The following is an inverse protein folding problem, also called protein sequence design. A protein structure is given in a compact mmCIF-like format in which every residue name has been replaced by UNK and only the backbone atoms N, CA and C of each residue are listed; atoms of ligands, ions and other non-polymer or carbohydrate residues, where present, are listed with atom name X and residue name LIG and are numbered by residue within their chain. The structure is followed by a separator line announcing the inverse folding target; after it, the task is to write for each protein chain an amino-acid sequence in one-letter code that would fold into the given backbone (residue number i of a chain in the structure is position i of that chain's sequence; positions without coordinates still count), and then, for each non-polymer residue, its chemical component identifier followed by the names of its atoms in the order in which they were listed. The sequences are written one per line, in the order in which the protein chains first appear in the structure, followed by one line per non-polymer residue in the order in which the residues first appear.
data_IF_067714744380
#
_entry.id   IF_067714744380
#
_cell.length_a   1.000
_cell.length_b   1.000
_cell.length_c   1.000
_cell.angle_alpha   90.00
_cell.angle_beta   90.00
_cell.angle_gamma   90.00
#
_symmetry.space_group_name_H-M   'P 1'
#
loop_
_entity.id
_entity.type
_entity.pdbx_description
1 polymer ?
#
# COMPACT_ATOMS: atom_id res chain seq x y z
N UNK A 1 3.51 8.73 21.92
CA UNK A 1 4.64 8.32 20.67
C UNK A 1 4.02 7.26 19.72
N UNK A 2 3.50 8.18 18.37
CA UNK A 2 2.84 7.09 16.90
C UNK A 2 4.23 6.32 16.28
N UNK A 3 4.72 4.73 16.90
CA UNK A 3 5.62 4.48 16.15
C UNK A 3 5.64 4.41 14.26
N UNK A 4 6.65 4.17 13.73
CA UNK A 4 6.81 3.62 12.38
C UNK A 4 6.61 2.38 12.23
N UNK A 5 5.14 1.94 11.41
CA UNK A 5 4.57 0.92 11.58
C UNK A 5 5.17 0.09 9.83
N UNK A 6 5.61 -1.23 9.67
CA UNK A 6 5.29 -1.59 8.36
C UNK A 6 4.63 -2.76 7.85
N UNK A 7 4.55 -2.83 6.81
CA UNK A 7 4.09 -4.19 6.45
C UNK A 7 2.91 -4.59 7.20
N UNK A 8 1.94 -3.61 7.51
CA UNK A 8 0.35 -3.61 8.16
C UNK A 8 -0.56 -3.80 7.10
N UNK A 9 -1.49 -4.96 7.15
CA UNK A 9 -2.70 -5.40 6.42
C UNK A 9 -3.97 -4.57 6.80
N UNK A 10 -4.61 -3.61 6.32
CA UNK A 10 -6.15 -3.54 6.20
C UNK A 10 -7.09 -3.38 5.02
N UNK A 11 -8.19 -4.20 5.71
CA UNK A 11 -9.04 -4.48 4.44
C UNK A 11 -10.78 -4.04 4.97
N UNK A 12 -11.49 -4.20 6.31
CA UNK A 12 -12.34 -4.17 6.57
C UNK A 12 -12.43 -2.80 7.37
N UNK A 13 -13.35 -1.82 6.54
CA UNK A 13 -13.88 -0.24 6.20
C UNK A 13 -15.29 -0.83 6.78
N UNK A 14 -16.02 0.82 7.78
CA UNK A 14 -17.31 0.43 8.06
C UNK A 14 -18.16 0.60 6.43
N UNK A 15 -19.54 -0.16 6.79
CA UNK A 15 -20.27 0.15 5.32
C UNK A 15 -20.67 1.78 4.56
N UNK A 16 -20.94 2.52 5.76
CA UNK A 16 -20.98 3.83 5.32
C UNK A 16 -19.84 4.52 4.92
N UNK A 17 -18.46 3.73 4.42
CA UNK A 17 -17.34 4.48 3.83
C UNK A 17 -17.00 3.63 2.67
N UNK A 18 -18.30 3.88 1.91
CA UNK A 18 -17.88 2.59 0.95
C UNK A 18 -17.17 3.38 -0.46
N UNK A 19 -16.83 4.35 -0.66
CA UNK A 19 -16.62 5.34 -1.30
C UNK A 19 -14.70 4.99 -1.53
N UNK A 20 -14.47 4.83 -2.64
CA UNK A 20 -13.01 4.82 -3.20
C UNK A 20 -11.99 5.71 -2.60
N UNK A 21 -10.90 5.12 -2.12
CA UNK A 21 -9.58 5.61 -0.97
C UNK A 21 -8.48 5.52 -2.13
N UNK A 22 -8.28 4.59 -2.99
CA UNK A 22 -7.29 5.03 -4.17
C UNK A 22 -7.53 5.11 -5.43
N UNK A 23 -5.96 5.49 -6.01
CA UNK A 23 -5.88 5.49 -7.40
C UNK A 23 -4.99 4.78 -7.93
N UNK A 24 -5.31 4.41 -9.44
CA UNK A 24 -4.46 3.54 -10.45
C UNK A 24 -3.30 4.39 -10.97
N UNK A 25 -2.44 4.09 -11.74
CA UNK A 25 -1.22 4.86 -11.96
C UNK A 25 -1.74 5.82 -13.27
N UNK A 26 -2.76 5.39 -13.82
CA UNK A 26 -3.30 7.11 -14.29
C UNK A 26 -4.30 7.88 -13.90
N UNK A 27 -4.32 7.43 -12.23
CA UNK A 27 -5.34 8.45 -11.79
C UNK A 27 -6.87 8.70 -11.61
N UNK A 28 -7.19 7.32 -11.81
CA UNK A 28 -8.48 7.09 -12.10
C UNK A 28 -8.73 6.52 -10.62
N UNK A 29 -10.24 6.46 -10.28
CA UNK A 29 -10.44 5.87 -8.99
C UNK A 29 -10.24 4.53 -9.12
N UNK A 30 -9.89 3.61 -7.82
CA UNK A 30 -9.98 2.22 -7.62
C UNK A 30 -11.59 1.84 -7.24
N UNK A 31 -12.14 1.37 -7.65
CA UNK A 31 -13.76 1.02 -7.50
C UNK A 31 -14.30 -0.05 -7.20
N UNK A 32 -14.31 -0.58 -8.66
CA UNK A 32 -14.00 -2.19 -9.21
C UNK A 32 -14.42 -3.40 -8.06
N UNK A 33 -13.93 -3.59 -6.94
CA UNK A 33 -13.28 -4.61 -5.40
C UNK A 33 -14.07 -3.89 -4.59
N UNK A 34 -14.95 -3.04 -4.27
CA UNK A 34 -15.76 -2.81 -3.59
C UNK A 34 -15.24 -2.27 -2.10
N UNK A 35 -15.73 -1.85 -0.80
CA UNK A 35 -15.17 -1.00 0.51
C UNK A 35 -13.71 -2.42 1.55
N UNK A 36 -14.09 -3.43 0.52
CA UNK A 36 -12.88 -5.03 1.54
C UNK A 36 -11.61 -4.89 0.62
N UNK A 37 -11.42 -3.95 -0.16
CA UNK A 37 -9.93 -3.96 -0.97
C UNK A 37 -8.82 -4.54 0.45
N UNK A 38 -7.82 -5.11 -0.03
CA UNK A 38 -7.02 -4.90 1.13
C UNK A 38 -5.66 -3.96 0.13
N UNK A 39 -5.17 -3.51 1.66
CA UNK A 39 -4.19 -2.74 1.47
C UNK A 39 -3.01 -2.71 2.38
N UNK A 40 -1.77 -2.83 1.73
CA UNK A 40 0.01 -2.92 2.18
C UNK A 40 0.05 -1.43 3.23
N UNK A 41 0.27 -1.47 3.85
CA UNK A 41 0.61 -0.29 4.79
C UNK A 41 1.60 -0.18 5.43
N UNK A 42 2.31 1.23 5.01
CA UNK A 42 3.22 1.77 5.83
C UNK A 42 3.41 2.95 6.64
N UNK A 43 2.67 2.99 7.89
CA UNK A 43 2.73 3.83 8.91
C UNK A 43 3.89 5.03 8.82
N UNK A 44 3.96 6.12 8.67
CA UNK A 44 4.82 7.12 9.74
C UNK A 44 4.29 7.66 10.73
N UNK A 45 5.03 8.49 11.45
CA UNK A 45 4.13 9.47 12.72
C UNK A 45 2.84 9.99 12.25
N UNK A 46 2.32 10.80 11.05
CA UNK A 46 1.10 11.59 10.57
C UNK A 46 0.94 11.16 9.18
N UNK A 47 1.45 10.10 8.25
CA UNK A 47 0.90 9.39 7.33
C UNK A 47 0.96 8.36 7.04
N UNK A 48 0.01 7.69 6.18
CA UNK A 48 -0.09 6.44 5.56
C UNK A 48 0.21 6.28 3.88
N UNK A 49 1.48 5.61 3.97
CA UNK A 49 1.14 5.26 2.62
C UNK A 49 0.77 3.72 2.20
N UNK A 50 0.19 3.41 1.46
CA UNK A 50 -0.41 2.54 0.57
C UNK A 50 -0.54 1.83 -0.50
N UNK A 51 -0.37 0.27 -0.55
CA UNK A 51 -0.79 -0.69 -1.92
C UNK A 51 -1.48 -0.92 -1.88
N UNK A 52 -2.57 -0.82 -2.86
CA UNK A 52 -4.10 -1.50 -3.45
C UNK A 52 -3.35 -3.35 -3.71
N UNK A 53 -3.72 -4.11 -2.91
CA UNK A 53 -3.78 -5.55 -3.59
C UNK A 53 -5.28 -6.23 -4.01
N UNK A 54 -5.31 -6.98 -5.26
CA UNK A 54 -6.43 -7.08 -5.50
C UNK A 54 -6.22 -9.22 -5.91
N UNK A 55 -7.12 -9.67 -5.42
CA UNK A 55 -6.99 -11.44 -5.90
C UNK A 55 -7.51 -11.11 -7.50
N UNK A 56 -6.22 -12.10 -8.02
CA UNK A 56 -6.13 -12.49 -8.95
C UNK A 56 -7.25 -14.07 -9.56
N UNK A 57 -7.95 -13.46 -10.88
CA UNK A 57 -8.98 -14.14 -11.12
C UNK A 57 -8.76 -14.56 -12.67
N UNK A 58 -9.22 -15.15 -12.99
CA UNK A 58 -9.38 -15.97 -14.57
C UNK A 58 -9.52 -15.04 -15.80
N UNK A 59 -10.47 -13.64 -15.24
CA UNK A 59 -10.55 -12.81 -15.91
C UNK A 59 -9.69 -11.57 -15.88
N UNK A 60 -9.04 -11.40 -14.95
CA UNK A 60 -8.04 -10.35 -14.54
C UNK A 60 -6.40 -10.80 -14.98
N UNK A 61 -6.46 -12.46 -14.86
CA UNK A 61 -5.37 -12.79 -14.86
C UNK A 61 -3.68 -12.18 -15.67
N UNK A 62 -5.01 -12.07 -16.91
CA UNK A 62 -3.52 -11.86 -18.21
C UNK A 62 -3.35 -10.82 -18.18
N UNK A 63 -3.93 -9.25 -18.14
CA UNK A 63 -3.95 -7.80 -17.60
C UNK A 63 -2.92 -7.80 -15.97
N UNK A 64 -3.16 -8.69 -15.19
CA UNK A 64 -2.25 -8.48 -13.99
C UNK A 64 -0.84 -8.88 -14.46
N UNK A 65 -0.79 -10.26 -14.87
CA UNK A 65 0.77 -10.46 -15.10
C UNK A 65 1.60 -9.85 -15.88
N UNK A 66 0.56 -9.54 -16.78
CA UNK A 66 1.52 -8.54 -18.41
C UNK A 66 1.99 -6.92 -17.26
N UNK A 67 1.17 -6.10 -15.91
CA UNK A 67 2.06 -5.44 -15.54
C UNK A 67 3.24 -5.70 -14.78
N UNK A 68 4.40 -5.63 -15.10
CA UNK A 68 5.54 -5.45 -14.33
C UNK A 68 5.70 -4.82 -13.12
N UNK A 69 4.78 -4.00 -12.94
CA UNK A 69 4.67 -3.21 -11.88
C UNK A 69 4.05 -4.35 -10.76
N UNK A 70 3.61 -5.33 -10.99
CA UNK A 70 2.45 -5.63 -10.47
C UNK A 70 3.92 -6.77 -9.02
N UNK A 71 3.44 -7.22 -7.87
CA UNK A 71 4.50 -8.30 -7.51
C UNK A 71 3.23 -9.57 -7.32
N UNK A 72 3.41 -10.63 -8.12
CA UNK A 72 2.26 -11.74 -7.68
C UNK A 72 2.73 -13.05 -6.66
N UNK A 73 1.60 -13.24 -5.63
CA UNK A 73 1.60 -14.03 -4.56
C UNK A 73 0.94 -15.33 -4.62
N UNK A 74 1.56 -16.27 -4.76
CA UNK A 74 0.49 -17.85 -4.27
C UNK A 74 -0.60 -17.65 -3.11
N UNK A 75 -0.48 -17.28 -1.99
CA UNK A 75 -0.74 -16.73 -0.80
C UNK A 75 -0.92 -15.32 -0.78
N UNK A 76 -1.80 -15.21 0.02
CA UNK A 76 -2.78 -13.57 0.01
C UNK A 76 -1.78 -13.54 1.11
N UNK A 77 -2.14 -11.95 1.60
CA UNK A 77 -0.82 -11.05 2.31
C UNK A 77 -1.62 -11.81 4.24
N UNK A 78 -2.14 -12.73 4.06
CA UNK A 78 -3.43 -12.97 5.24
C UNK A 78 -2.26 -14.77 5.52
N UNK A 79 -1.76 -15.27 4.87
CA UNK A 79 -0.86 -16.59 4.46
C UNK A 79 -2.32 -17.76 3.70
N UNK A 80 -3.20 -17.25 3.16
CA UNK A 80 -4.25 -18.20 3.14
C UNK A 80 -4.02 -18.53 1.19
N UNK A 81 -4.29 -19.57 0.95
CA UNK A 81 -4.07 -19.93 -0.56
C UNK A 81 -4.99 -19.21 -1.24
N UNK A 82 -4.62 -18.15 -1.90
CA UNK A 82 -5.60 -17.36 -2.41
C UNK A 82 -4.64 -16.47 -3.01
N UNK A 83 -4.00 -16.38 -4.76
CA UNK A 83 -3.63 -15.78 -5.52
C UNK A 83 -3.66 -14.52 -5.62
N UNK A 84 -2.70 -13.36 -5.49
CA UNK A 84 -3.10 -11.51 -5.42
C UNK A 84 -1.76 -10.89 -5.99
N UNK A 85 -2.58 -9.94 -6.08
CA UNK A 85 -1.24 -9.05 -7.15
C UNK A 85 -1.22 -7.85 -6.38
N UNK A 86 -0.12 -7.31 -5.92
CA UNK A 86 -0.05 -6.26 -5.12
C UNK A 86 0.18 -4.98 -6.03
N UNK A 87 -0.20 -3.77 -6.06
CA UNK A 87 0.73 -2.86 -7.54
C UNK A 87 1.21 -2.13 -6.60
N UNK A 88 2.91 -2.09 -7.00
CA UNK A 88 3.58 -1.07 -6.92
C UNK A 88 3.87 0.10 -8.02
N UNK A 89 3.11 0.05 -8.87
CA UNK A 89 3.21 1.43 -10.22
C UNK A 89 2.92 3.01 -9.37
N UNK A 90 2.13 2.87 -7.94
CA UNK A 90 1.20 3.38 -7.53
C UNK A 90 1.21 3.65 -5.66
N UNK A 91 1.84 4.54 -5.27
CA UNK A 91 1.80 4.92 -3.84
C UNK A 91 0.50 5.62 -3.43
N UNK A 92 -0.73 5.60 -2.49
CA UNK A 92 -1.42 6.31 -2.21
C UNK A 92 -1.27 6.63 -0.87
N UNK A 93 -1.88 7.93 -0.52
CA UNK A 93 -1.38 8.88 0.66
C UNK A 93 -2.30 9.10 1.44
N UNK A 94 -2.56 9.14 2.66
CA UNK A 94 -3.64 9.74 3.54
C UNK A 94 -2.68 10.21 5.12
N UNK A 95 -3.44 10.90 5.39
CA UNK A 95 -3.46 11.73 7.15
C UNK A 95 -3.61 9.88 7.99
N UNK A 96 -2.92 9.46 8.61
CA UNK A 96 -2.78 8.87 9.52
C UNK A 96 -4.55 8.42 10.46
N UNK A 97 -4.85 9.59 11.42
CA UNK A 97 -5.58 9.87 11.93
C UNK A 97 -7.12 9.59 10.74
N UNK A 98 -7.09 10.15 9.55
CA UNK A 98 -8.27 10.33 8.76
C UNK A 98 -8.28 8.69 8.25
N UNK A 99 -7.05 7.70 7.95
CA UNK A 99 -7.02 6.03 7.28
C UNK A 99 -7.82 5.69 8.03
N UNK A 100 -7.05 5.81 9.66
CA UNK A 100 -7.38 4.54 10.70
C UNK A 100 -8.98 5.14 11.43
N UNK A 101 -9.93 6.22 10.98
CA UNK A 101 -11.07 6.23 11.17
C UNK A 101 -11.81 5.78 10.60
N UNK A 102 -11.54 4.89 8.84
CA UNK A 102 -12.69 4.58 7.80
C UNK A 102 -12.66 2.86 8.34
N UNK A 103 -11.53 2.39 9.20
CA UNK A 103 -11.35 1.23 9.29
C UNK A 103 -11.87 0.33 10.85
N UNK A 104 -12.90 -0.65 10.66
CA UNK A 104 -13.80 -1.36 11.59
C UNK A 104 -12.43 -1.62 13.01
N UNK A 105 -12.35 -0.93 14.14
CA UNK A 105 -11.67 -1.21 14.89
C UNK A 105 -11.94 -2.65 15.31
N UNK A 106 -10.52 -2.93 15.74
CA UNK A 106 -10.34 -4.40 16.50
C UNK A 106 -11.15 -5.53 15.41
N UNK A 107 -10.87 -5.60 14.29
CA UNK A 107 -10.95 -6.07 13.08
C UNK A 107 -9.80 -7.09 12.95
N UNK A 108 -9.60 -8.31 12.78
CA UNK A 108 -8.85 -9.38 12.72
C UNK A 108 -8.40 -9.07 11.19
N UNK A 109 -9.13 -8.56 10.42
CA UNK A 109 -8.36 -8.28 8.93
C UNK A 109 -7.37 -6.87 8.69
N UNK A 110 -7.72 -6.05 9.64
CA UNK A 110 -7.22 -4.97 10.41
C UNK A 110 -6.00 -5.09 11.21
N UNK A 111 -4.99 -3.48 10.61
CA UNK A 111 -3.57 -3.65 11.45
C UNK A 111 -3.09 -5.43 11.60
N UNK A 112 -2.74 -6.25 10.67
CA UNK A 112 -2.25 -7.47 10.40
C UNK A 112 -1.05 -7.34 10.21
N UNK A 113 -0.13 -8.06 10.93
CA UNK A 113 1.14 -8.05 10.61
C UNK A 113 1.34 -9.29 8.98
N UNK A 114 1.30 -8.26 7.74
CA UNK A 114 2.06 -9.47 6.59
C UNK A 114 3.64 -10.59 7.26
N UNK A 115 3.58 -11.50 6.50
CA UNK A 115 4.81 -12.08 6.49
C UNK A 115 6.39 -11.25 5.62
N UNK A 116 7.62 -11.61 6.53
CA UNK A 116 8.45 -10.51 6.26
C UNK A 116 8.78 -11.19 4.56
N UNK A 117 7.91 -12.57 3.89
CA UNK A 117 8.87 -12.65 2.78
C UNK A 117 7.81 -11.70 1.42
N UNK A 118 6.73 -11.70 1.96
CA UNK A 118 6.08 -10.18 1.09
C UNK A 118 6.21 -9.19 1.59
N UNK A 119 6.58 -8.54 2.47
CA UNK A 119 6.97 -7.23 2.86
C UNK A 119 8.73 -6.84 2.03
N UNK A 120 9.26 -8.24 1.73
CA UNK A 120 10.62 -7.82 1.28
C UNK A 120 10.55 -8.12 -0.38
N UNK A 121 9.88 -8.85 -0.51
CA UNK A 121 9.54 -8.38 -2.29
C UNK A 121 8.63 -7.50 -2.74
N UNK A 122 7.48 -7.58 -2.05
CA UNK A 122 7.08 -6.11 -2.01
C UNK A 122 7.82 -4.65 -2.38
N UNK A 123 8.99 -4.33 -1.65
CA UNK A 123 10.22 -3.32 -1.26
C UNK A 123 10.79 -3.20 -2.16
N UNK A 124 11.30 -4.95 -2.74
CA UNK A 124 12.36 -4.55 -3.74
C UNK A 124 12.14 -4.61 -5.02
N UNK A 125 10.28 -5.11 -4.96
CA UNK A 125 9.72 -4.41 -6.76
C UNK A 125 9.35 -2.89 -6.52
N UNK A 126 9.13 -1.81 -5.50
CA UNK A 126 9.11 -0.60 -5.39
C UNK A 126 10.42 -0.09 -5.65
N UNK A 127 12.13 -0.66 -4.66
CA UNK A 127 13.05 -0.07 -5.44
C UNK A 127 13.42 0.01 -6.65
N UNK A 128 12.96 -1.47 -7.38
CA UNK A 128 13.02 -1.58 -9.14
C UNK A 128 12.21 -0.35 -9.74
N UNK A 129 11.09 0.08 -9.57
CA UNK A 129 10.46 0.61 -10.38
C UNK A 129 9.93 1.92 -9.84
N UNK A 130 11.03 2.60 -8.41
CA UNK A 130 10.89 3.43 -8.11
C UNK A 130 10.62 5.02 -8.77
N UNK A 131 11.34 4.92 -9.72
CA UNK A 131 11.13 6.49 -10.58
C UNK A 131 9.74 6.44 -11.40
N UNK A 132 8.95 5.20 -12.09
CA UNK A 132 7.90 5.06 -12.54
C UNK A 132 6.49 5.47 -11.36
N UNK A 133 6.81 5.32 -10.23
CA UNK A 133 6.01 5.04 -9.30
C UNK A 133 5.24 6.85 -9.39
N UNK A 134 3.76 6.41 -9.12
CA UNK A 134 3.19 8.01 -9.33
C UNK A 134 2.72 7.82 -7.77
N UNK A 135 2.39 9.06 -7.12
CA UNK A 135 1.81 9.69 -6.04
C UNK A 135 0.60 10.32 -5.87
N UNK A 136 -0.24 9.46 -4.88
CA UNK A 136 -1.76 10.23 -4.99
C UNK A 136 -1.94 10.70 -3.48
N UNK A 137 -2.24 11.90 -3.18
CA UNK A 137 -2.44 12.28 -1.83
C UNK A 137 -3.91 12.49 -1.44
N UNK A 138 -4.73 12.13 -0.53
CA UNK A 138 -5.92 12.57 -0.07
C UNK A 138 -5.93 13.98 0.69
N UNK A 139 -6.59 15.09 0.21
CA UNK A 139 -6.51 16.07 0.85
C UNK A 139 -7.54 16.17 2.59
N UNK A 140 -8.92 15.91 1.81
CA UNK A 140 -9.92 15.88 2.36
C UNK A 140 -11.45 14.16 2.50
N UNK A 141 -11.84 14.29 2.96
CA UNK A 141 -13.16 13.62 2.76
C UNK A 141 -14.62 14.37 3.09
N UNK A 142 -15.18 14.41 2.17
CA UNK A 142 -16.89 15.22 2.48
C UNK A 142 -17.68 14.66 2.05
N UNK A 143 -18.72 14.00 2.98
CA UNK A 143 -19.76 13.72 1.97
C UNK A 143 -19.85 12.75 1.40
N UNK A 144 -18.75 11.98 1.71
CA UNK A 144 -18.16 10.34 0.90
C UNK A 144 -17.62 10.29 -0.25
N UNK A 145 -17.05 11.78 -0.47
CA UNK A 145 -16.57 12.06 -1.67
C UNK A 145 -14.96 11.96 -1.00
N UNK A 146 -14.12 11.75 -2.28
CA UNK A 146 -12.50 11.88 -1.73
C UNK A 146 -11.97 12.86 -2.64
N UNK A 147 -11.53 13.57 -1.53
CA UNK A 147 -10.61 15.09 -2.28
C UNK A 147 -9.08 15.03 -2.09
N UNK A 148 -8.19 15.09 -3.67
CA UNK A 148 -7.51 15.13 -3.66
C UNK A 148 -5.98 16.11 -4.24
N UNK A 149 -4.90 16.07 -3.53
CA UNK A 149 -4.21 17.39 -3.12
C UNK A 149 -3.55 17.28 -4.90
N UNK A 150 -3.46 18.56 -5.21
CA UNK A 150 -2.94 19.03 -6.33
C UNK A 150 -1.04 18.81 -6.35
N UNK A 151 -0.82 18.03 -7.55
CA UNK A 151 0.58 18.00 -8.09
C UNK A 151 1.71 18.48 -7.40
N UNK A 152 1.96 19.96 -7.32
CA UNK A 152 3.09 20.90 -6.49
C UNK A 152 3.08 20.28 -5.26
N UNK A 153 2.27 19.81 -4.24
CA UNK A 153 2.51 19.28 -2.68
C UNK A 153 3.24 17.81 -3.11
N UNK A 154 2.68 17.04 -3.56
CA UNK A 154 3.21 15.38 -4.11
C UNK A 154 4.76 15.44 -4.85
N UNK A 155 5.43 16.63 -5.18
CA UNK A 155 7.11 16.66 -5.45
C UNK A 155 7.98 15.96 -3.95
N UNK A 156 7.28 17.36 -2.86
CA UNK A 156 8.24 17.23 -1.73
C UNK A 156 8.42 15.61 -0.95
N UNK A 157 6.58 14.93 -0.89
CA UNK A 157 6.28 13.97 -0.89
C UNK A 157 6.85 12.71 -1.38
N UNK A 158 7.62 12.84 -2.85
CA UNK A 158 8.05 11.88 -3.87
C UNK A 158 9.67 11.73 -3.09
N UNK A 159 10.25 13.42 -2.61
CA UNK A 159 11.47 13.09 -2.14
C UNK A 159 11.53 12.42 -0.90
N UNK A 160 10.49 12.70 0.39
CA UNK A 160 10.53 11.83 1.42
C UNK A 160 10.28 10.62 1.23
N UNK A 161 9.56 10.56 0.48
CA UNK A 161 9.20 8.78 -0.03
C UNK A 161 10.43 8.22 -0.29
N UNK A 162 11.32 8.42 -1.21
CA UNK A 162 12.53 8.19 -1.86
C UNK A 162 13.22 8.26 -0.27
N UNK A 163 13.56 9.83 0.56
CA UNK A 163 14.66 9.07 1.81
C UNK A 163 13.96 8.03 2.73
N UNK A 164 12.84 8.19 3.23
CA UNK A 164 12.11 7.05 3.94
C UNK A 164 12.50 5.60 3.29
N UNK A 165 12.29 5.26 1.77
CA UNK A 165 12.07 4.01 1.50
C UNK A 165 13.47 3.84 1.45
N UNK A 166 14.13 5.09 1.00
CA UNK A 166 15.59 4.52 0.82
C UNK A 166 16.85 4.44 1.99
N UNK A 167 15.92 4.88 3.25
CA UNK A 167 16.46 4.63 4.41
C UNK A 167 16.27 3.31 5.00
N UNK A 168 14.58 2.65 4.98
CA UNK A 168 14.65 1.11 5.05
C UNK A 168 15.39 0.26 4.08
N UNK A 169 15.59 0.68 2.95
CA UNK A 169 16.36 -0.70 2.19
C UNK A 169 17.24 -0.03 2.39
N UNK A 170 17.89 0.59 3.09
CA UNK A 170 19.62 1.00 3.53
C UNK A 170 19.38 -0.12 4.74
N UNK A 171 18.75 0.03 5.47
CA UNK A 171 18.65 -1.01 6.94
C UNK A 171 18.27 -2.51 6.58
N UNK A 172 17.59 -2.62 5.46
CA UNK A 172 17.40 -3.89 4.65
C UNK A 172 19.07 -4.79 4.36
N UNK A 173 19.74 -4.01 3.57
CA UNK A 173 20.97 -4.01 3.41
C UNK A 173 21.78 -4.13 4.35
N UNK A 174 21.94 -3.28 5.55
CA UNK A 174 22.57 -3.81 6.82
C UNK A 174 22.74 -5.05 7.33
N UNK A 175 21.47 -5.34 7.37
CA UNK A 175 21.06 -6.50 8.30
C UNK A 175 20.94 -7.78 7.65
N UNK A 176 21.31 -7.39 6.43
CA UNK A 176 21.67 -8.85 5.31
C UNK A 176 23.18 -9.11 5.43
N UNK A 177 23.91 -7.96 5.55
CA UNK A 177 25.33 -7.98 5.64
C UNK A 177 25.53 -8.63 7.32
N UNK A 178 25.34 -8.32 8.20
CA UNK A 178 25.20 -8.69 9.61
C UNK A 178 24.81 -10.06 9.95
N UNK A 179 23.57 -10.43 9.21
CA UNK A 179 23.03 -12.26 9.19
C UNK A 179 23.95 -12.99 8.12
N UNK A 180 25.06 -12.33 7.81
CA UNK A 180 26.18 -13.37 7.16
C UNK A 180 27.43 -13.58 8.15
N UNK A 181 27.53 -13.01 9.41
CA UNK A 181 28.39 -13.20 10.17
C UNK A 181 27.88 -14.54 11.46
N UNK A 182 26.57 -14.87 11.23
CA UNK A 182 26.44 -15.87 12.31
C UNK A 182 25.74 -17.26 11.42
#
# INVERSE_FOLDING_TARGET
MSDIQIAKVYEKRYKEFSFPIAKDKNGNLIDNHGHNRPYVIFFSHNKVFYLSAKTILNNNRKSTSADKTNVIFKKDLYGKDREIAVNCSVINIMDRELFESLYIKDNILNNFQTDIEHYNIIMKKLFDVFDEIKYFEVDYIENGKVSWKKKMKVWRIKKNAKWWLKDIIGFYKMKKYLLKWF
#
